data_IF_248157600469
#
_entry.id   IF_248157600469
#
_cell.length_a   1.000
_cell.length_b   1.000
_cell.length_c   1.000
_cell.angle_alpha   90.00
_cell.angle_beta   90.00
_cell.angle_gamma   90.00
#
_symmetry.space_group_name_H-M   'P 1'
#
loop_
_entity.id
_entity.type
_entity.pdbx_description
1 polymer ?
#
# COMPACT_ATOMS: atom_id res chain seq x y z
N UNK A 1 3.05 -85.84 8.26
CA UNK A 1 2.85 -84.35 7.21
C UNK A 1 1.81 -83.06 7.10
N UNK A 2 0.19 -84.02 7.52
CA UNK A 2 -0.84 -83.13 7.32
C UNK A 2 -0.86 -81.99 8.54
N UNK A 3 -0.34 -82.20 9.48
CA UNK A 3 -0.24 -80.93 10.56
C UNK A 3 0.66 -80.04 10.22
N UNK A 4 1.58 -79.89 9.36
CA UNK A 4 2.47 -79.27 8.40
C UNK A 4 1.99 -78.40 8.02
N UNK A 5 1.30 -78.95 6.98
CA UNK A 5 0.36 -78.59 5.85
C UNK A 5 -0.46 -77.51 6.23
N UNK A 6 -1.48 -77.89 7.30
CA UNK A 6 -2.09 -77.16 8.61
C UNK A 6 -1.44 -76.13 8.98
N UNK A 7 -0.48 -75.84 9.74
CA UNK A 7 0.16 -74.55 10.26
C UNK A 7 0.28 -73.87 9.09
N UNK A 8 1.06 -74.34 7.78
CA UNK A 8 1.82 -73.79 6.66
C UNK A 8 0.08 -72.15 5.99
N UNK A 9 -0.61 -72.97 5.79
CA UNK A 9 -1.98 -72.72 5.66
C UNK A 9 -2.24 -71.59 6.49
N UNK A 10 -2.55 -71.97 7.96
CA UNK A 10 -2.68 -70.96 8.53
C UNK A 10 -1.93 -69.50 9.16
N UNK A 11 -0.42 -70.04 8.99
CA UNK A 11 0.00 -68.48 8.83
C UNK A 11 0.19 -68.25 7.62
N UNK A 12 -0.36 -68.67 6.62
CA UNK A 12 -0.01 -68.01 5.24
C UNK A 12 -1.64 -67.06 5.12
N UNK A 13 -2.67 -67.79 5.59
CA UNK A 13 -3.99 -66.70 6.14
C UNK A 13 -3.78 -65.76 6.69
N UNK A 14 -3.08 -65.63 7.91
CA UNK A 14 -3.04 -65.00 9.52
C UNK A 14 -1.75 -63.47 8.23
N UNK A 15 -0.64 -64.24 7.78
CA UNK A 15 0.28 -63.38 6.94
C UNK A 15 -0.70 -62.46 5.98
N UNK A 16 -1.60 -62.99 5.46
CA UNK A 16 -2.51 -62.53 4.26
C UNK A 16 -3.51 -61.70 5.44
N UNK A 17 -3.79 -61.67 6.26
CA UNK A 17 -4.54 -60.86 7.10
C UNK A 17 -3.84 -59.92 7.78
N UNK A 18 -2.95 -59.74 7.95
CA UNK A 18 -2.20 -58.68 8.27
C UNK A 18 -1.81 -57.81 7.36
N UNK A 19 -1.77 -58.41 6.41
CA UNK A 19 -1.02 -57.50 4.86
C UNK A 19 -2.78 -56.68 3.92
N UNK A 20 -3.94 -57.69 4.68
CA UNK A 20 -4.64 -56.74 4.13
C UNK A 20 -5.19 -55.83 5.30
N UNK A 21 -4.93 -55.72 6.65
CA UNK A 21 -5.17 -54.60 7.74
C UNK A 21 -4.00 -53.42 7.16
N UNK A 22 -2.62 -53.76 6.90
CA UNK A 22 -2.02 -53.05 6.90
C UNK A 22 -2.10 -52.40 5.19
N UNK A 23 -2.63 -52.84 4.72
CA UNK A 23 -3.29 -51.93 3.22
C UNK A 23 -4.08 -51.02 3.53
N UNK A 24 -5.72 -51.33 4.27
CA UNK A 24 -6.37 -50.96 4.58
C UNK A 24 -6.06 -49.44 5.52
N UNK A 25 -5.18 -49.76 6.58
CA UNK A 25 -4.32 -48.48 7.06
C UNK A 25 -3.55 -47.42 6.36
N UNK A 26 -3.08 -48.33 5.58
CA UNK A 26 -2.37 -47.42 4.41
C UNK A 26 -3.57 -46.43 3.70
N UNK A 27 -4.49 -47.11 3.15
CA UNK A 27 -5.32 -46.72 2.61
C UNK A 27 -6.28 -44.97 3.45
N UNK A 28 -6.42 -45.64 3.99
CA UNK A 28 -7.04 -44.68 5.18
C UNK A 28 -5.83 -43.53 5.35
N UNK A 29 -4.90 -43.67 5.86
CA UNK A 29 -3.75 -42.39 5.86
C UNK A 29 -3.81 -41.41 4.64
N UNK A 30 -3.10 -42.53 3.54
CA UNK A 30 -3.41 -41.92 2.29
C UNK A 30 -4.66 -40.94 1.59
N UNK A 31 -5.88 -41.54 2.13
CA UNK A 31 -7.19 -40.86 1.74
C UNK A 31 -7.11 -39.34 2.87
N UNK A 32 -6.83 -39.37 4.18
CA UNK A 32 -6.47 -38.26 5.03
C UNK A 32 -5.57 -37.54 4.37
N UNK A 33 -4.24 -38.02 4.21
CA UNK A 33 -3.05 -36.75 3.30
C UNK A 33 -3.98 -36.03 2.64
N UNK A 34 -4.59 -36.95 1.33
CA UNK A 34 -5.10 -36.11 0.48
C UNK A 34 -6.18 -35.48 0.20
N UNK A 35 -6.97 -35.14 1.41
CA UNK A 35 -7.78 -34.34 1.76
C UNK A 35 -7.52 -33.42 2.73
N UNK A 36 -6.09 -33.34 3.49
CA UNK A 36 -5.28 -32.21 4.09
C UNK A 36 -4.40 -31.58 2.78
N UNK A 37 -3.70 -32.60 1.70
CA UNK A 37 -3.39 -31.72 0.65
C UNK A 37 -4.37 -30.61 -0.42
N UNK A 38 -5.95 -31.40 -0.91
CA UNK A 38 -6.87 -30.55 -1.17
C UNK A 38 -7.08 -28.92 -0.31
N UNK A 39 -7.33 -29.15 1.14
CA UNK A 39 -8.16 -28.25 1.56
C UNK A 39 -6.44 -27.13 1.77
N UNK A 40 -5.07 -27.04 1.77
CA UNK A 40 -4.20 -26.59 1.43
C UNK A 40 -3.80 -25.69 0.38
N UNK A 41 -4.22 -26.94 -0.71
CA UNK A 41 -4.51 -26.00 -2.00
C UNK A 41 -5.53 -24.90 -2.33
N UNK A 42 -6.60 -25.00 -1.70
CA UNK A 42 -7.32 -24.23 -1.39
C UNK A 42 -7.08 -22.85 -0.98
N UNK A 43 -6.75 -22.92 0.41
CA UNK A 43 -6.23 -22.12 1.20
C UNK A 43 -4.68 -21.24 0.16
N UNK A 44 -4.49 -22.01 0.12
CA UNK A 44 -3.54 -21.56 -1.45
C UNK A 44 -3.73 -20.50 -2.33
N UNK A 45 -5.14 -21.11 -3.14
CA UNK A 45 -5.78 -20.58 -3.97
C UNK A 45 -6.45 -19.17 -3.52
N UNK A 46 -6.75 -19.33 -2.33
CA UNK A 46 -7.50 -18.20 -1.67
C UNK A 46 -6.78 -16.78 -1.38
N UNK A 47 -5.16 -17.05 -0.52
CA UNK A 47 -4.15 -16.58 -0.10
C UNK A 47 -3.32 -15.69 -1.71
N UNK A 48 -3.42 -16.27 -2.82
CA UNK A 48 -3.23 -15.82 -3.49
C UNK A 48 -3.97 -14.57 -4.47
N UNK A 49 -5.02 -15.15 -4.61
CA UNK A 49 -6.43 -14.37 -5.07
C UNK A 49 -6.10 -13.00 -4.15
N UNK A 50 -5.91 -13.26 -3.14
CA UNK A 50 -5.93 -12.00 -1.71
C UNK A 50 -4.46 -11.34 -1.99
N UNK A 51 -3.91 -12.08 -2.60
CA UNK A 51 -2.79 -10.95 -2.90
C UNK A 51 -2.66 -10.63 -4.12
N UNK A 52 -2.84 -10.97 -4.82
CA UNK A 52 -3.48 -10.24 -6.43
C UNK A 52 -4.15 -9.06 -6.12
N UNK A 53 -5.14 -8.89 -5.14
CA UNK A 53 -6.34 -7.64 -5.24
C UNK A 53 -5.54 -7.10 -4.10
N UNK A 54 -4.71 -7.19 -3.16
CA UNK A 54 -3.58 -6.08 -2.84
C UNK A 54 -2.65 -5.87 -3.35
N UNK A 55 -1.89 -6.35 -4.30
CA UNK A 55 -1.38 -5.49 -5.18
C UNK A 55 -1.71 -4.49 -5.99
N UNK A 56 -3.03 -5.03 -6.65
CA UNK A 56 -3.53 -3.61 -7.31
C UNK A 56 -4.37 -2.51 -6.25
N UNK A 57 -4.45 -2.65 -5.18
CA UNK A 57 -4.74 -1.84 -4.40
C UNK A 57 -3.77 -0.91 -4.40
N UNK A 58 -2.52 -1.95 -3.99
CA UNK A 58 -0.99 -0.61 -3.87
C UNK A 58 -0.71 -0.12 -5.22
N UNK A 59 -1.06 -0.55 -6.19
CA UNK A 59 -0.73 0.32 -7.29
C UNK A 59 -2.07 1.42 -7.56
N UNK A 60 -3.44 1.28 -7.07
CA UNK A 60 -3.95 2.10 -7.29
C UNK A 60 -3.15 3.46 -6.15
N UNK A 61 -3.17 3.24 -4.97
CA UNK A 61 -2.74 3.98 -3.73
C UNK A 61 -1.44 4.62 -4.41
N UNK A 62 -0.39 4.15 -5.03
CA UNK A 62 1.04 4.38 -5.32
C UNK A 62 0.55 5.26 -6.41
N UNK A 63 -0.59 5.26 -7.21
CA UNK A 63 -1.07 6.38 -8.36
C UNK A 63 -1.36 7.43 -7.96
N UNK A 64 -2.64 7.50 -7.05
CA UNK A 64 -3.07 7.85 -6.33
C UNK A 64 -2.02 9.57 -5.39
N UNK A 65 -1.31 8.68 -4.85
CA UNK A 65 0.09 9.48 -3.98
C UNK A 65 0.92 10.23 -4.94
N UNK A 66 1.06 9.71 -6.59
CA UNK A 66 1.77 10.05 -6.99
C UNK A 66 0.81 11.63 -8.21
N UNK A 67 -0.10 11.26 -8.04
CA UNK A 67 -1.05 12.63 -8.51
C UNK A 67 -1.01 13.50 -7.30
N UNK A 68 -0.84 13.12 -6.07
CA UNK A 68 -1.06 14.71 -4.87
C UNK A 68 -0.43 15.11 -4.78
N UNK A 69 1.26 14.16 -4.90
CA UNK A 69 2.75 14.93 -5.14
C UNK A 69 2.77 15.67 -5.90
N UNK A 70 2.13 15.47 -7.72
CA UNK A 70 2.00 16.92 -8.19
C UNK A 70 1.46 17.44 -8.02
N UNK A 71 0.12 17.22 -7.24
CA UNK A 71 -0.69 18.82 -6.97
C UNK A 71 0.03 19.45 -5.95
N UNK A 72 0.49 19.19 -5.27
CA UNK A 72 1.77 19.87 -4.01
C UNK A 72 2.59 20.50 -4.92
N UNK A 73 3.30 20.12 -5.95
CA UNK A 73 4.25 20.46 -6.21
C UNK A 73 3.83 21.39 -7.07
N UNK A 74 2.84 21.71 -7.99
CA UNK A 74 1.89 22.62 -8.98
C UNK A 74 1.62 24.08 -7.86
N UNK A 75 0.75 23.79 -6.45
CA UNK A 75 0.37 24.63 -5.81
C UNK A 75 1.39 25.08 -4.94
N UNK A 76 2.82 24.95 -4.66
CA UNK A 76 3.94 25.07 -4.22
C UNK A 76 4.41 26.49 -5.07
N UNK A 77 4.30 25.53 -6.82
CA UNK A 77 5.27 27.01 -7.70
C UNK A 77 3.82 27.96 -7.15
N UNK A 78 2.57 27.97 -7.30
CA UNK A 78 1.44 29.04 -7.41
C UNK A 78 1.98 29.71 -6.57
N UNK A 79 1.73 29.01 -5.25
CA UNK A 79 2.05 30.01 -3.52
C UNK A 79 3.71 30.85 -4.04
N UNK A 80 4.70 30.07 -4.41
CA UNK A 80 5.98 30.89 -4.74
C UNK A 80 6.11 32.17 -5.19
N UNK A 81 5.44 31.77 -6.93
CA UNK A 81 4.70 32.97 -7.65
C UNK A 81 3.80 33.73 -6.85
N UNK A 82 2.82 34.28 -6.13
CA UNK A 82 2.20 34.69 -5.48
C UNK A 82 2.26 35.60 -4.50
N UNK A 83 3.70 34.57 -3.85
CA UNK A 83 4.87 35.49 -3.22
C UNK A 83 5.60 36.64 -3.61
N UNK A 84 6.20 36.02 -4.56
CA UNK A 84 6.93 36.97 -5.24
C UNK A 84 5.79 38.23 -6.13
N UNK A 85 4.59 38.12 -6.34
CA UNK A 85 3.86 39.48 -6.81
C UNK A 85 3.62 40.46 -5.56
N UNK A 86 3.36 39.72 -4.38
CA UNK A 86 3.15 40.35 -3.02
C UNK A 86 4.40 41.34 -3.13
N UNK A 87 5.48 40.45 -2.78
CA UNK A 87 6.81 41.20 -2.42
C UNK A 87 7.10 42.73 -3.24
N UNK A 88 6.50 42.14 -4.91
CA UNK A 88 6.49 43.25 -5.75
C UNK A 88 5.85 44.46 -5.78
N UNK A 89 4.61 43.93 -5.40
CA UNK A 89 3.48 45.03 -5.10
C UNK A 89 3.52 45.89 -3.74
N UNK A 90 3.98 45.24 -3.05
CA UNK A 90 4.81 45.62 -1.34
C UNK A 90 6.02 47.17 -1.93
N UNK A 91 6.66 46.45 -2.80
CA UNK A 91 7.86 47.46 -3.18
C UNK A 91 7.38 48.76 -4.08
N UNK A 92 6.23 48.44 -4.94
CA UNK A 92 5.76 49.02 -5.76
C UNK A 92 4.74 50.49 -4.60
N UNK A 93 4.34 49.87 -3.92
CA UNK A 93 3.79 50.64 -3.09
C UNK A 93 4.24 51.50 -2.47
N UNK A 94 5.29 51.03 -1.68
CA UNK A 94 6.48 51.84 -0.73
C UNK A 94 7.38 52.80 -1.46
N UNK A 95 7.54 52.55 -3.31
CA UNK A 95 8.38 53.62 -4.37
C UNK A 95 6.93 54.60 -4.57
N UNK A 96 5.80 54.33 -4.37
CA UNK A 96 4.69 55.50 -4.81
C UNK A 96 4.37 55.94 -3.37
N UNK A 97 3.96 55.56 -2.26
CA UNK A 97 4.00 56.45 -1.01
C UNK A 97 5.15 57.25 -0.54
N UNK A 98 5.94 56.59 -0.41
CA UNK A 98 7.34 57.69 -0.04
C UNK A 98 7.44 58.68 -0.15
N UNK A 99 7.76 58.68 -1.77
CA UNK A 99 8.20 60.36 -2.78
C UNK A 99 6.65 60.72 -2.65
N UNK A 100 5.37 60.78 -2.27
CA UNK A 100 3.82 61.28 -2.16
C UNK A 100 4.16 61.75 -0.59
N UNK A 101 4.53 61.13 0.00
CA UNK A 101 4.25 61.96 1.17
C UNK A 101 5.63 62.66 1.76
N UNK A 102 6.96 62.71 1.07
CA UNK A 102 7.79 63.57 1.24
C UNK A 102 7.36 64.82 -0.17
N UNK A 103 6.76 64.91 -1.21
CA UNK A 103 6.15 66.03 -1.88
C UNK A 103 4.61 66.92 -0.69
N UNK A 104 4.02 66.18 -0.22
CA UNK A 104 2.81 66.47 0.97
C UNK A 104 3.48 67.10 2.28
N UNK A 105 4.45 66.72 2.75
CA UNK A 105 5.93 67.57 3.75
C UNK A 105 6.21 68.82 3.20
N UNK A 106 6.72 68.72 2.11
CA UNK A 106 6.97 69.47 1.41
C UNK A 106 6.44 70.94 1.14
N UNK A 107 5.14 70.75 0.83
CA UNK A 107 4.06 71.23 0.35
C UNK A 107 3.51 71.89 1.80
N UNK A 108 2.87 70.98 2.73
CA UNK A 108 3.09 71.53 3.85
C UNK A 108 3.59 72.61 4.74
N UNK A 109 5.22 72.48 4.63
CA UNK A 109 6.13 73.28 5.10
C UNK A 109 6.51 75.07 4.52
N UNK A 110 6.18 74.89 3.25
CA UNK A 110 6.16 75.67 2.26
C UNK A 110 4.63 76.42 2.48
N UNK A 111 3.81 75.96 2.90
CA UNK A 111 2.68 76.78 3.41
C UNK A 111 2.91 77.42 4.59
N UNK A 112 3.45 76.78 5.64
CA UNK A 112 3.57 77.12 6.74
C UNK A 112 4.52 78.18 6.63
N UNK A 113 5.59 78.60 5.38
CA UNK A 113 6.77 79.31 5.69
C UNK A 113 6.24 80.42 5.26
N UNK A 114 5.17 80.49 4.08
CA UNK A 114 3.89 81.85 3.80
C UNK A 114 3.50 82.11 4.86
N UNK A 115 2.64 81.64 5.80
CA UNK A 115 2.14 81.82 6.90
C UNK A 115 3.14 83.36 7.98
N UNK A 116 3.98 82.79 8.07
CA UNK A 116 4.73 83.18 8.73
C UNK A 116 5.13 84.64 8.79
#
# INVERSE_FOLDING_TARGET
>A
MDNLKCLSDYVSAHASIDFIDACETLCKELLKSMKIAKKFKEELKLVNLEKEELVVRLDESNKKNEFLRNQISSQDEKMKSLEQELVESKVKIENLTVPSLLLITEVFLSLLSLKL
#
